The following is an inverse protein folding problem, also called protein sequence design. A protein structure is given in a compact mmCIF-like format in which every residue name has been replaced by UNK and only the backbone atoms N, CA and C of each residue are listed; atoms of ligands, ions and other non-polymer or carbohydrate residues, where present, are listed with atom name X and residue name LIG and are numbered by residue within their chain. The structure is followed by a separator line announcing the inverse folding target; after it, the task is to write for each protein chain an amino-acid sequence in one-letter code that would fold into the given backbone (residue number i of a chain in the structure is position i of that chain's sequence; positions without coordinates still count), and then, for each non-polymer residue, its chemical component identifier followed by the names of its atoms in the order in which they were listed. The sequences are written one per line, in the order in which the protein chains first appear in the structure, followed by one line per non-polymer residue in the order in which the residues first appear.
data_IF_424328247388
#
_entry.id   IF_424328247388
#
_cell.length_a   1.000
_cell.length_b   1.000
_cell.length_c   1.000
_cell.angle_alpha   90.00
_cell.angle_beta   90.00
_cell.angle_gamma   90.00
#
_symmetry.space_group_name_H-M   'P 1'
#
loop_
_entity.id
_entity.type
_entity.pdbx_description
1 polymer ?
#
# COMPACT_ATOMS: atom_id res chain seq x y z
N UNK A 1 9.94 -19.51 11.48
CA UNK A 1 10.64 -18.20 11.49
C UNK A 1 9.92 -17.61 9.78
N UNK A 2 10.66 -17.75 8.93
CA UNK A 2 11.28 -17.65 7.67
C UNK A 2 9.26 -17.06 6.83
N UNK A 3 9.08 -18.14 7.20
CA UNK A 3 7.51 -18.92 6.33
C UNK A 3 6.53 -17.58 7.03
N UNK A 4 7.16 -17.02 8.16
CA UNK A 4 5.62 -16.19 8.44
C UNK A 4 6.18 -14.78 8.32
N UNK A 5 7.49 -14.54 8.47
CA UNK A 5 8.04 -13.19 8.34
C UNK A 5 7.68 -11.86 7.52
N UNK A 6 6.98 -12.60 6.10
CA UNK A 6 6.38 -11.69 4.87
C UNK A 6 5.04 -11.43 5.60
N UNK A 7 3.65 -11.82 6.20
CA UNK A 7 2.80 -11.69 6.67
C UNK A 7 2.78 -10.67 7.87
N UNK A 8 3.75 -11.16 8.94
CA UNK A 8 3.88 -10.81 10.17
C UNK A 8 4.09 -9.08 10.03
N UNK A 9 5.70 -8.79 8.84
CA UNK A 9 6.03 -7.83 8.49
C UNK A 9 5.16 -6.84 8.12
N UNK A 10 4.06 -7.53 6.95
CA UNK A 10 3.21 -6.79 6.62
C UNK A 10 2.28 -6.17 7.93
N UNK A 11 2.00 -7.19 8.53
CA UNK A 11 0.86 -6.36 9.97
C UNK A 11 1.20 -5.36 10.61
N UNK A 12 3.12 -5.90 10.87
CA UNK A 12 3.84 -4.91 11.97
C UNK A 12 3.57 -3.37 11.14
N UNK A 13 4.02 -3.23 9.58
CA UNK A 13 4.29 -2.05 8.86
C UNK A 13 2.75 -0.98 8.58
N UNK A 14 1.22 -2.31 8.33
CA UNK A 14 0.22 -1.58 8.40
C UNK A 14 -0.09 -0.80 9.24
N UNK A 15 0.66 -0.96 10.60
CA UNK A 15 0.69 -0.34 12.17
C UNK A 15 1.36 1.37 12.15
N UNK A 16 2.42 0.73 11.74
CA UNK A 16 3.29 2.12 12.22
C UNK A 16 4.11 3.14 10.74
N UNK A 17 4.21 2.59 9.71
CA UNK A 17 3.80 3.32 8.61
C UNK A 17 5.53 3.37 8.11
N UNK A 18 6.53 2.77 8.92
CA UNK A 18 7.87 3.05 8.64
C UNK A 18 8.58 1.22 8.57
N UNK A 19 9.00 1.09 7.89
CA UNK A 19 10.02 -0.22 7.50
C UNK A 19 10.79 -0.60 8.36
N UNK A 20 12.15 0.03 8.94
CA UNK A 20 12.79 -0.19 9.85
C UNK A 20 11.97 -0.30 11.39
N UNK A 21 11.00 0.22 11.38
CA UNK A 21 10.04 0.38 12.84
C UNK A 21 9.36 -0.92 12.42
N UNK A 22 8.73 -1.29 11.54
CA UNK A 22 8.22 -2.45 11.23
C UNK A 22 9.10 -3.93 10.98
N UNK A 23 10.64 -3.61 10.93
CA UNK A 23 11.30 -5.02 11.37
C UNK A 23 11.70 -5.14 12.63
N UNK A 24 12.37 -3.98 13.21
CA UNK A 24 12.77 -3.50 14.78
C UNK A 24 11.23 -4.42 15.58
N UNK A 25 9.95 -4.05 15.37
CA UNK A 25 9.11 -4.85 16.01
C UNK A 25 9.12 -6.23 15.73
N UNK A 26 9.11 -6.62 14.50
CA UNK A 26 9.06 -8.39 14.20
C UNK A 26 9.95 -8.64 14.76
N UNK A 27 11.40 -8.45 15.13
CA UNK A 27 12.71 -9.16 15.51
C UNK A 27 11.92 -9.05 17.34
N UNK A 28 11.60 -8.20 17.91
CA UNK A 28 11.14 -8.02 19.25
C UNK A 28 10.18 -9.16 19.39
N UNK A 29 8.97 -8.90 18.18
CA UNK A 29 7.90 -9.94 18.16
C UNK A 29 8.42 -11.21 18.59
N UNK A 30 9.61 -11.50 17.66
CA UNK A 30 9.76 -13.22 18.20
C UNK A 30 11.01 -13.45 19.34
N UNK A 31 11.68 -12.71 19.68
CA UNK A 31 12.29 -12.54 20.88
C UNK A 31 10.75 -13.11 22.31
N UNK A 32 10.14 -11.75 22.52
CA UNK A 32 9.04 -11.99 22.98
C UNK A 32 7.97 -13.33 23.21
N UNK A 33 7.88 -14.02 21.58
CA UNK A 33 7.43 -14.96 21.22
C UNK A 33 8.01 -16.34 21.85
N UNK A 34 9.51 -16.43 21.63
CA UNK A 34 9.91 -17.69 21.95
C UNK A 34 10.01 -17.69 23.69
N UNK A 35 10.26 -16.39 24.07
CA UNK A 35 10.08 -16.22 25.86
C UNK A 35 8.93 -16.71 26.42
N UNK A 36 7.80 -16.69 25.62
CA UNK A 36 6.48 -16.94 26.12
C UNK A 36 6.25 -18.48 25.03
N UNK A 37 6.41 -19.37 24.73
CA UNK A 37 6.27 -19.87 23.70
C UNK A 37 6.03 -21.63 24.60
N UNK A 38 6.07 -22.10 25.60
CA UNK A 38 5.43 -22.71 27.02
C UNK A 38 4.64 -22.15 27.18
N UNK A 39 3.91 -21.53 27.26
CA UNK A 39 2.74 -21.41 27.42
C UNK A 39 1.53 -20.89 26.26
N UNK A 40 1.94 -21.31 24.99
CA UNK A 40 1.50 -21.46 23.98
C UNK A 40 0.27 -22.71 23.83
N UNK A 41 -1.11 -22.38 24.56
CA UNK A 41 -1.90 -23.51 24.78
C UNK A 41 -2.60 -24.10 23.26
N UNK A 42 -2.06 -23.73 22.06
CA UNK A 42 -2.62 -24.35 21.08
C UNK A 42 -4.31 -23.82 20.87
N UNK A 43 -4.70 -23.18 21.25
CA UNK A 43 -6.05 -22.96 21.18
C UNK A 43 -6.27 -21.46 20.00
N UNK A 44 -5.27 -21.50 19.33
CA UNK A 44 -5.18 -21.03 17.89
C UNK A 44 -4.24 -21.30 16.84
N UNK A 45 -3.88 -20.70 15.64
CA UNK A 45 -2.95 -21.18 14.88
C UNK A 45 -1.89 -20.26 15.64
N UNK A 46 -0.49 -21.14 15.08
CA UNK A 46 0.92 -20.22 15.65
C UNK A 46 0.44 -18.83 14.87
N UNK A 47 0.61 -18.93 13.62
CA UNK A 47 0.60 -17.45 13.21
C UNK A 47 -0.65 -16.69 13.97
N UNK A 48 -1.68 -17.00 13.91
CA UNK A 48 -2.83 -16.29 14.68
C UNK A 48 -2.48 -15.81 16.06
N UNK A 49 -1.32 -16.50 16.52
CA UNK A 49 -0.75 -15.79 17.89
C UNK A 49 0.27 -15.12 17.63
N UNK A 50 1.31 -15.56 16.60
CA UNK A 50 2.49 -14.56 17.00
C UNK A 50 1.65 -12.95 16.21
N UNK A 51 0.74 -13.30 15.29
CA UNK A 51 -0.26 -12.11 15.00
C UNK A 51 -0.27 -11.13 16.03
N UNK A 52 -0.88 -11.38 17.34
CA UNK A 52 -1.30 -10.69 18.29
C UNK A 52 -0.04 -10.43 19.10
N UNK A 53 0.87 -11.26 19.43
CA UNK A 53 2.21 -10.31 19.49
C UNK A 53 2.91 -9.37 18.93
N UNK A 54 2.72 -9.35 17.43
CA UNK A 54 3.14 -8.36 16.48
C UNK A 54 2.39 -6.92 16.81
N UNK A 55 0.91 -7.21 16.53
CA UNK A 55 -0.12 -6.04 16.60
C UNK A 55 -0.17 -5.17 17.81
N UNK A 56 0.25 -6.27 19.07
CA UNK A 56 0.59 -5.33 20.58
C UNK A 56 1.74 -4.55 20.82
N UNK A 57 2.76 -5.01 20.00
CA UNK A 57 4.04 -4.21 20.26
C UNK A 57 4.12 -3.08 19.09
N UNK A 58 3.76 -3.13 18.15
CA UNK A 58 3.18 -2.09 17.33
C UNK A 58 2.69 -0.90 17.61
N UNK A 59 1.13 -1.35 18.28
CA UNK A 59 0.50 -0.63 19.03
C UNK A 59 1.15 0.22 20.06
N UNK A 60 2.04 -0.66 20.89
CA UNK A 60 3.25 -0.29 21.97
C UNK A 60 4.11 0.78 21.60
N UNK A 61 4.50 0.64 20.58
CA UNK A 61 5.90 1.91 19.79
C UNK A 61 4.96 2.70 19.68
N UNK A 62 3.88 2.52 18.40
CA UNK A 62 3.09 3.91 18.50
C UNK A 62 2.68 4.46 19.59
N UNK A 63 2.30 3.91 20.77
CA UNK A 63 1.74 4.50 22.02
C UNK A 63 2.77 5.56 22.08
N UNK A 64 4.07 4.96 22.69
CA UNK A 64 5.70 5.67 23.28
C UNK A 64 5.73 6.57 22.54
N UNK A 65 6.03 6.32 21.11
CA UNK A 65 6.17 7.49 19.86
C UNK A 65 5.37 8.78 20.42
N UNK A 66 3.93 8.97 20.63
CA UNK A 66 2.61 9.66 21.05
C UNK A 66 3.29 10.52 22.16
N UNK A 67 3.85 9.87 23.33
CA UNK A 67 4.11 10.25 24.60
C UNK A 67 5.31 10.89 24.25
N UNK A 68 6.18 10.45 23.90
CA UNK A 68 7.44 11.16 23.83
C UNK A 68 7.18 12.20 22.68
N UNK A 69 6.36 12.62 21.57
CA UNK A 69 6.28 13.84 20.81
C UNK A 69 5.21 14.89 21.84
N UNK A 70 4.32 14.17 22.73
CA UNK A 70 3.77 15.82 23.56
C UNK A 70 4.83 15.85 24.48
N UNK A 71 6.00 15.29 25.04
CA UNK A 71 7.42 16.13 26.10
C UNK A 71 8.08 16.34 24.81
N UNK A 72 8.29 16.12 23.89
CA UNK A 72 8.78 17.37 22.49
C UNK A 72 7.80 18.37 22.64
N UNK A 73 6.76 18.64 22.29
CA UNK A 73 5.90 19.79 22.05
C UNK A 73 6.22 20.98 22.54
N UNK A 74 7.72 21.09 23.32
CA UNK A 74 8.56 22.15 23.89
C UNK A 74 9.48 22.77 22.68
N UNK A 75 9.61 21.88 21.88
CA UNK A 75 10.54 22.71 20.74
C UNK A 75 9.94 21.37 19.26
N UNK A 76 9.58 22.84 18.54
CA UNK A 76 9.61 22.64 17.15
C UNK A 76 8.96 21.65 16.13
N UNK A 77 7.77 21.34 15.19
CA UNK A 77 7.62 21.06 14.27
C UNK A 77 8.39 20.41 12.99
N UNK A 78 8.72 19.45 12.59
CA UNK A 78 8.77 18.94 10.95
C UNK A 78 9.80 17.93 11.08
N UNK A 79 9.35 16.17 10.55
CA UNK A 79 9.92 15.74 9.82
C UNK A 79 8.73 14.82 8.92
N UNK A 80 8.23 14.94 8.23
CA UNK A 80 7.11 13.57 7.25
C UNK A 80 8.36 13.48 6.72
N UNK A 81 8.96 12.04 7.08
CA UNK A 81 9.82 11.50 6.24
C UNK A 81 9.11 10.65 5.14
N UNK A 82 9.75 11.32 3.59
CA UNK A 82 9.78 10.81 2.69
C UNK A 82 9.76 9.21 2.69
N UNK A 83 8.37 8.49 2.10
CA UNK A 83 8.01 7.02 2.59
C UNK A 83 9.23 6.60 1.09
N UNK A 84 9.88 6.08 1.39
CA UNK A 84 10.98 5.45 -0.34
C UNK A 84 9.80 4.10 -0.07
N UNK A 85 9.88 3.94 -1.21
CA UNK A 85 8.89 2.82 -1.82
C UNK A 85 9.89 2.06 -1.58
N UNK A 86 9.60 0.71 -0.94
CA UNK A 86 10.47 -0.37 -1.34
C UNK A 86 9.35 -1.62 -1.35
N UNK A 87 9.45 -2.44 -2.67
CA UNK A 87 8.39 -3.27 -2.66
C UNK A 87 8.58 -4.29 -2.01
N UNK A 88 7.23 -4.94 -1.47
CA UNK A 88 7.06 -6.13 -0.57
C UNK A 88 8.00 -7.27 -1.02
N UNK A 89 8.70 -8.16 -0.12
CA UNK A 89 9.18 -8.74 -0.46
C UNK A 89 8.48 -10.05 -0.72
N UNK A 90 8.09 -10.52 -1.99
CA UNK A 90 7.21 -11.52 -2.66
C UNK A 90 8.09 -12.23 -3.58
N UNK A 91 8.60 -13.44 -3.41
CA UNK A 91 9.48 -14.35 -4.12
C UNK A 91 8.23 -14.71 -5.40
N UNK A 92 9.06 -14.55 -6.95
CA UNK A 92 8.53 -15.46 -7.87
C UNK A 92 9.44 -15.45 -8.95
N UNK A 93 9.76 -16.27 -9.28
CA UNK A 93 10.77 -17.12 -10.49
C UNK A 93 10.76 -15.82 -11.93
N UNK A 94 11.85 -16.07 -12.23
CA UNK A 94 12.05 -14.97 -13.74
C UNK A 94 11.54 -15.75 -14.92
N UNK A 95 10.99 -15.53 -15.38
CA UNK A 95 10.61 -16.32 -16.49
C UNK A 95 9.95 -14.54 -17.28
N UNK A 96 10.40 -13.92 -18.31
CA UNK A 96 10.32 -13.01 -18.74
C UNK A 96 10.72 -11.72 -17.98
N UNK A 97 11.99 -11.33 -18.39
CA UNK A 97 12.10 -9.72 -17.82
C UNK A 97 10.96 -8.50 -17.93
N UNK A 98 10.05 -8.15 -19.02
CA UNK A 98 9.76 -7.10 -19.14
C UNK A 98 8.00 -7.28 -18.30
N UNK A 99 7.70 -8.92 -18.56
CA UNK A 99 6.86 -9.20 -17.44
C UNK A 99 7.10 -8.71 -16.11
N UNK A 100 8.15 -8.87 -15.57
CA UNK A 100 8.86 -8.65 -14.04
C UNK A 100 8.59 -7.51 -13.82
N UNK A 101 9.16 -6.27 -14.67
CA UNK A 101 9.18 -5.04 -14.61
C UNK A 101 7.82 -4.88 -14.10
N UNK A 102 7.10 -5.01 -15.35
CA UNK A 102 5.23 -4.71 -15.66
C UNK A 102 4.71 -5.20 -13.98
N UNK A 103 4.98 -6.61 -13.62
CA UNK A 103 4.50 -7.05 -12.26
C UNK A 103 4.97 -6.22 -11.16
N UNK A 104 6.34 -5.59 -10.96
CA UNK A 104 6.78 -4.79 -9.75
C UNK A 104 6.35 -3.62 -10.14
N UNK A 105 5.59 -2.73 -10.89
CA UNK A 105 5.11 -1.51 -11.15
C UNK A 105 3.83 -1.83 -10.69
N UNK A 106 3.05 -2.73 -10.64
CA UNK A 106 1.86 -2.61 -10.50
C UNK A 106 1.45 -2.80 -8.77
N UNK A 107 2.58 -3.65 -8.61
CA UNK A 107 2.80 -4.25 -7.49
C UNK A 107 2.70 -2.90 -6.43
N UNK A 108 3.98 -2.08 -6.61
CA UNK A 108 4.22 -0.47 -6.36
C UNK A 108 3.07 0.00 -6.19
N UNK A 109 1.94 0.12 -7.16
CA UNK A 109 0.84 0.72 -7.50
C UNK A 109 -0.48 0.67 -6.00
N UNK A 110 -0.68 -0.58 -5.99
CA UNK A 110 -1.14 -1.20 -5.46
C UNK A 110 -0.82 -1.04 -3.38
N UNK A 111 0.18 -1.28 -3.44
CA UNK A 111 1.11 -0.94 -1.92
C UNK A 111 1.13 0.25 -1.45
N UNK A 112 1.22 1.80 -2.48
CA UNK A 112 1.27 3.37 -2.08
C UNK A 112 -0.76 3.13 -1.70
N UNK A 113 -1.59 2.51 -2.48
CA UNK A 113 -2.80 3.16 -2.59
C UNK A 113 -2.99 2.04 -1.37
N UNK A 114 -2.67 0.83 -0.96
CA UNK A 114 -2.28 0.40 0.62
C UNK A 114 -2.44 1.30 1.83
N UNK A 115 -0.88 1.70 1.30
CA UNK A 115 -0.27 2.90 2.63
C UNK A 115 -1.12 3.95 2.45
N UNK A 116 -1.89 4.53 1.65
CA UNK A 116 -2.75 5.93 2.06
C UNK A 116 -3.94 5.13 2.47
N UNK A 117 -4.39 4.13 3.04
CA UNK A 117 -5.21 3.85 3.51
C UNK A 117 -5.00 4.30 5.01
N UNK A 118 -5.83 4.90 5.73
CA UNK A 118 -6.17 5.26 7.48
C UNK A 118 -5.60 3.89 8.31
N UNK A 119 -4.98 3.68 9.37
CA UNK A 119 -4.77 2.86 9.80
C UNK A 119 -5.79 1.76 10.29
N UNK A 120 -6.56 2.03 10.72
CA UNK A 120 -7.83 1.22 11.51
C UNK A 120 -8.48 0.47 10.33
N UNK A 121 -8.13 1.01 9.11
CA UNK A 121 -8.97 0.46 8.10
C UNK A 121 -7.51 -0.26 6.88
N UNK A 122 -6.26 -0.09 6.69
CA UNK A 122 -5.48 -0.52 6.18
C UNK A 122 -4.99 -1.90 7.19
N UNK A 123 -5.12 -2.04 8.70
CA UNK A 123 -4.58 -3.50 9.23
C UNK A 123 -6.03 -3.87 8.91
N UNK A 124 -7.25 -4.02 8.94
CA UNK A 124 -8.89 -4.86 9.02
C UNK A 124 -8.08 -5.59 7.49
N UNK A 125 -7.89 -4.56 7.10
CA UNK A 125 -7.46 -5.19 5.16
C UNK A 125 -6.93 -6.17 5.10
N UNK A 126 -5.29 -5.81 5.89
CA UNK A 126 -3.92 -6.89 6.08
C UNK A 126 -4.54 -7.89 6.51
N UNK A 127 -5.11 -8.09 7.50
CA UNK A 127 -5.95 -9.28 8.61
C UNK A 127 -6.75 -10.01 7.41
N UNK A 128 -7.49 -9.52 6.69
CA UNK A 128 -9.15 -10.56 6.04
C UNK A 128 -8.34 -10.36 4.68
N UNK A 129 -7.46 -9.63 3.84
CA UNK A 129 -7.36 -9.72 2.22
C UNK A 129 -5.73 -10.71 1.90
N UNK A 130 -4.85 -10.36 3.18
CA UNK A 130 -3.37 -11.11 2.64
C UNK A 130 -3.28 -11.79 4.02
N UNK A 131 -3.62 -12.02 5.05
CA UNK A 131 -3.17 -12.63 6.46
C UNK A 131 -4.99 -13.71 6.11
N UNK A 132 -5.98 -13.39 5.21
CA UNK A 132 -6.71 -14.54 5.52
C UNK A 132 -7.42 -15.54 6.61
N UNK A 133 -7.38 -13.97 7.80
CA UNK A 133 -7.58 -14.31 8.92
C UNK A 133 -9.44 -14.48 8.58
N UNK A 134 -10.11 -14.84 9.59
CA UNK A 134 -11.29 -15.20 9.77
C UNK A 134 -12.06 -13.60 10.62
N UNK A 135 -13.22 -13.42 10.57
CA UNK A 135 -13.87 -12.30 11.05
C UNK A 135 -13.64 -11.99 12.48
N UNK A 136 -14.03 -13.13 12.84
CA UNK A 136 -13.73 -13.50 14.20
C UNK A 136 -12.23 -12.98 14.99
N UNK A 137 -11.58 -13.83 14.02
CA UNK A 137 -10.16 -13.72 14.23
C UNK A 137 -9.43 -12.67 14.08
N UNK A 138 -10.02 -11.67 13.20
CA UNK A 138 -9.57 -10.53 12.90
C UNK A 138 -9.95 -9.32 14.11
N UNK A 139 -11.38 -9.60 14.76
CA UNK A 139 -11.92 -9.12 15.72
C UNK A 139 -11.12 -9.30 17.04
N UNK A 140 -11.16 -10.04 17.09
CA UNK A 140 -10.17 -10.65 18.32
C UNK A 140 -8.69 -9.81 18.59
N UNK A 141 -7.87 -10.51 17.49
CA UNK A 141 -6.71 -9.19 17.54
C UNK A 141 -6.91 -8.12 17.50
N UNK A 142 -7.74 -7.15 16.53
CA UNK A 142 -8.05 -5.87 16.80
C UNK A 142 -8.76 -5.37 17.79
N UNK A 143 -9.14 -6.36 18.82
CA UNK A 143 -9.90 -5.76 19.95
C UNK A 143 -11.18 -4.95 19.57
N UNK A 144 -11.79 -4.97 18.57
CA UNK A 144 -13.36 -4.58 17.97
C UNK A 144 -14.52 -5.70 17.75
N UNK A 145 -15.27 -5.45 17.09
CA UNK A 145 -16.85 -5.98 17.10
C UNK A 145 -16.58 -6.64 15.68
N UNK A 146 -17.21 -7.37 15.83
CA UNK A 146 -17.16 -8.35 14.26
C UNK A 146 -17.92 -7.39 13.41
N UNK A 147 -19.05 -6.81 13.31
CA UNK A 147 -19.84 -5.89 12.79
C UNK A 147 -18.75 -4.85 12.11
N UNK A 148 -18.17 -4.72 13.12
CA UNK A 148 -17.06 -3.26 13.12
C UNK A 148 -16.30 -3.75 11.63
N UNK A 149 -15.71 -5.01 12.05
CA UNK A 149 -14.30 -5.87 10.97
C UNK A 149 -14.96 -5.68 9.70
N UNK A 150 -16.44 -5.79 9.16
CA UNK A 150 -16.83 -6.01 8.11
C UNK A 150 -17.45 -4.21 7.58
N UNK A 151 -17.55 -3.55 8.09
CA UNK A 151 -17.44 -2.60 8.03
C UNK A 151 -16.32 -1.47 7.73
N UNK A 152 -15.24 -1.77 8.68
CA UNK A 152 -14.20 -1.24 7.79
C UNK A 152 -13.53 -2.03 6.95
N UNK A 153 -13.47 -3.15 6.52
CA UNK A 153 -13.28 -3.94 5.46
C UNK A 153 -13.99 -3.62 4.54
N UNK A 154 -15.02 -2.93 3.81
CA UNK A 154 -15.95 -2.76 3.48
C UNK A 154 -15.71 -1.46 2.49
N UNK A 155 -15.16 -0.43 3.78
CA UNK A 155 -14.48 1.08 3.81
C UNK A 155 -13.15 0.87 2.81
N UNK A 156 -12.82 0.29 3.54
CA UNK A 156 -11.25 -0.23 2.79
C UNK A 156 -11.04 -0.26 1.23
N UNK A 157 -11.67 -1.45 1.27
CA UNK A 157 -12.03 -1.86 -0.42
C UNK A 157 -12.09 -0.48 -1.36
N UNK A 158 -13.41 0.07 -0.51
CA UNK A 158 -13.90 1.43 -1.63
C UNK A 158 -12.64 2.73 -1.43
N UNK A 159 -12.07 3.06 -0.57
CA UNK A 159 -10.83 3.62 -0.15
C UNK A 159 -9.96 3.24 -1.61
N UNK A 160 -9.78 2.17 -1.55
CA UNK A 160 -8.63 1.43 -2.38
C UNK A 160 -8.80 1.27 -3.97
N UNK A 161 -10.44 1.24 -4.21
CA UNK A 161 -10.76 1.40 -5.70
C UNK A 161 -10.65 2.88 -5.68
N UNK A 162 -11.21 3.53 -4.94
CA UNK A 162 -11.09 4.97 -5.84
C UNK A 162 -9.63 5.56 -5.71
N UNK A 163 -8.74 5.25 -4.62
CA UNK A 163 -7.47 5.56 -5.03
C UNK A 163 -6.70 4.85 -6.31
N UNK A 164 -7.05 3.90 -6.77
CA UNK A 164 -6.76 2.86 -7.98
C UNK A 164 -7.27 3.78 -9.14
N UNK A 165 -8.80 3.66 -8.72
CA UNK A 165 -9.25 4.43 -9.91
C UNK A 165 -8.43 5.92 -10.75
N UNK A 166 -8.27 6.71 -9.28
CA UNK A 166 -7.78 8.11 -9.66
C UNK A 166 -6.45 7.68 -10.57
N UNK A 167 -5.14 7.29 -9.73
CA UNK A 167 -3.96 6.64 -10.60
C UNK A 167 -4.14 6.04 -12.01
N UNK A 168 -5.41 4.82 -12.08
CA UNK A 168 -5.37 4.91 -13.35
C UNK A 168 -6.16 5.73 -14.36
N UNK A 169 -6.76 6.56 -13.74
CA UNK A 169 -7.64 7.83 -14.37
C UNK A 169 -5.97 8.99 -15.23
N UNK A 170 -5.27 8.93 -14.99
CA UNK A 170 -3.98 10.14 -14.62
C UNK A 170 -3.03 9.28 -15.80
N UNK A 171 -3.22 7.86 -16.00
CA UNK A 171 -1.83 7.07 -16.92
C UNK A 171 -3.04 6.74 -18.06
N UNK A 172 -3.99 7.04 -17.91
CA UNK A 172 -4.94 6.61 -19.25
C UNK A 172 -5.12 8.32 -20.11
N UNK A 173 -5.13 8.91 -19.53
CA UNK A 173 -5.11 10.53 -20.47
C UNK A 173 -3.89 10.41 -21.00
N UNK A 174 -2.61 9.96 -20.60
CA UNK A 174 -1.56 9.69 -21.05
C UNK A 174 -1.37 8.60 -22.49
N UNK A 175 -1.79 7.04 -22.03
CA UNK A 175 -2.29 5.84 -22.93
C UNK A 175 -2.78 6.60 -24.22
N UNK A 176 -4.16 7.39 -24.33
CA UNK A 176 -4.09 7.84 -25.83
C UNK A 176 -4.20 9.50 -25.86
N UNK A 177 -2.42 9.83 -26.09
CA UNK A 177 -2.33 11.03 -25.98
C UNK A 177 -2.86 11.89 -27.55
N UNK A 178 -3.60 12.91 -27.19
CA UNK A 178 -4.59 13.58 -28.21
C UNK A 178 -3.11 13.50 -29.39
N UNK A 179 -3.70 12.96 -30.74
CA UNK A 179 -3.02 12.71 -31.51
C UNK A 179 -1.81 13.94 -31.83
N UNK A 180 -0.56 14.25 -31.14
CA UNK A 180 0.60 14.75 -31.89
C UNK A 180 0.73 14.66 -33.09
N UNK A 181 2.49 14.34 -33.44
CA UNK A 181 2.39 14.09 -34.97
C UNK A 181 1.44 13.47 -35.91
N UNK A 182 -0.08 12.82 -35.49
CA UNK A 182 -0.69 12.70 -36.36
C UNK A 182 -1.53 13.69 -36.54
N UNK A 183 -2.25 14.44 -35.64
CA UNK A 183 -2.57 15.58 -35.74
C UNK A 183 -2.12 16.57 -36.42
N UNK A 184 -0.41 16.81 -36.67
CA UNK A 184 -0.17 17.88 -37.70
C UNK A 184 -0.15 16.74 -39.20
N UNK A 185 -0.05 15.67 -39.05
CA UNK A 185 -0.15 15.28 -40.46
C UNK A 185 -1.84 15.62 -41.02
N UNK A 186 -2.64 14.92 -39.87
CA UNK A 186 -4.40 15.24 -40.33
C UNK A 186 -4.40 16.84 -40.68
N UNK A 187 -3.84 17.95 -39.83
CA UNK A 187 -3.77 18.95 -40.45
C UNK A 187 -3.37 19.87 -41.56
N UNK A 188 -2.18 19.39 -41.77
CA UNK A 188 -1.41 19.68 -43.08
C UNK A 188 -2.05 18.94 -44.29
N UNK A 189 -2.79 17.66 -44.52
CA UNK A 189 -3.36 17.43 -45.50
C UNK A 189 -4.77 17.81 -45.47
N UNK A 190 -5.37 18.62 -44.69
CA UNK A 190 -6.68 19.20 -44.76
C UNK A 190 -6.30 20.45 -45.07
N UNK A 191 -5.31 21.43 -44.57
CA UNK A 191 -4.53 22.37 -45.17
C UNK A 191 -4.78 22.06 -46.76
N UNK A 192 -3.46 21.40 -47.53
CA UNK A 192 -3.50 21.22 -48.94
C UNK A 192 -4.09 20.88 -49.31
N UNK A 193 -5.57 20.62 -49.29
CA UNK A 193 -6.94 20.74 -49.47
C UNK A 193 -7.67 21.67 -49.99
N UNK A 194 -7.83 22.17 -48.63
CA UNK A 194 -8.20 23.68 -48.33
C UNK A 194 -7.29 24.79 -49.31
N UNK A 195 -5.98 24.74 -49.78
CA UNK A 195 -4.99 25.64 -50.16
C UNK A 195 -5.82 25.87 -51.92
N UNK A 196 -6.74 24.79 -52.51
CA UNK A 196 -7.29 25.50 -53.96
C UNK A 196 -8.19 25.68 -53.95
N UNK A 197 -9.34 25.94 -52.68
CA UNK A 197 -10.58 26.64 -52.51
C UNK A 197 -10.34 28.09 -51.99
N UNK A 198 -10.07 28.16 -51.51
CA UNK A 198 -9.56 29.40 -51.03
C UNK A 198 -8.46 30.39 -51.47
N UNK A 199 -7.83 30.18 -52.25
CA UNK A 199 -6.51 31.33 -52.80
C UNK A 199 -5.85 31.90 -51.41
N UNK A 200 -5.48 30.85 -50.43
CA UNK A 200 -4.26 31.20 -49.41
C UNK A 200 -3.36 31.26 -49.77
N UNK A 201 -2.47 31.97 -49.81
CA UNK A 201 -1.22 31.55 -49.65
C UNK A 201 -0.69 31.73 -48.28
N UNK A 202 -0.02 30.71 -48.04
CA UNK A 202 1.17 31.00 -46.09
C UNK A 202 2.09 31.88 -46.73
N UNK A 203 1.81 32.83 -45.31
CA UNK A 203 3.00 34.02 -45.63
C UNK A 203 4.51 33.27 -44.41
N UNK A 204 5.64 33.71 -45.06
CA UNK A 204 6.88 33.12 -44.23
C UNK A 204 7.15 33.54 -43.31
N UNK A 205 7.27 32.69 -42.34
CA UNK A 205 8.11 32.99 -41.00
C UNK A 205 7.68 33.24 -39.60
#
# INVERSE_FOLDING_TARGET
MQRHNQGLFRVARSIVADEAEAEDILQESYVRAFAALDGFRGASSLLTWLTRIVINEARGRLRRRRRATVELDQVETAQAAGAAVVAFPGGQAMDDPEAAIARAQIRLLIERAIDALPEPFRLVFILREVQECSVEETAELTGIRPETVKTRLHRARRLLRLALNETLASTMHETFPFLGRRCERITAAVLDRLAPLQGWEPGPG
#
